data_IF_411417572687
#
_entry.id   IF_411417572687
#
_cell.length_a   1.000
_cell.length_b   1.000
_cell.length_c   1.000
_cell.angle_alpha   90.00
_cell.angle_beta   90.00
_cell.angle_gamma   90.00
#
_symmetry.space_group_name_H-M   'P 1'
#
loop_
_entity.id
_entity.type
_entity.pdbx_description
1 polymer ?
#
# COMPACT_ATOMS: atom_id res chain seq x y z
N UNK A 1 -43.36 -11.53 -42.39
CA UNK A 1 -42.75 -12.15 -42.43
C UNK A 1 -40.89 -11.27 -41.61
N UNK A 2 -40.74 -12.25 -40.36
CA UNK A 2 -39.69 -11.02 -39.67
C UNK A 2 -38.28 -10.65 -39.93
N UNK A 3 -37.83 -9.77 -40.09
CA UNK A 3 -36.25 -9.81 -39.68
C UNK A 3 -36.07 -8.94 -38.48
N UNK A 4 -36.52 -9.09 -37.52
CA UNK A 4 -35.98 -8.41 -36.25
C UNK A 4 -34.59 -8.76 -36.36
N UNK A 5 -33.70 -8.37 -36.20
CA UNK A 5 -31.96 -8.44 -35.35
C UNK A 5 -31.38 -7.37 -34.75
N UNK A 6 -31.85 -7.85 -33.71
CA UNK A 6 -31.71 -6.59 -31.69
C UNK A 6 -30.28 -6.36 -32.28
N UNK A 7 -29.93 -5.94 -31.09
CA UNK A 7 -28.80 -5.02 -31.12
C UNK A 7 -27.56 -5.79 -30.76
N UNK A 8 -26.35 -4.78 -31.53
CA UNK A 8 -25.35 -5.44 -30.88
C UNK A 8 -24.64 -4.09 -29.91
N UNK A 9 -24.66 -3.87 -29.06
CA UNK A 9 -24.19 -3.09 -28.17
C UNK A 9 -22.48 -3.24 -28.01
N UNK A 10 -21.59 -2.68 -28.87
CA UNK A 10 -20.19 -2.95 -28.90
C UNK A 10 -19.71 -2.52 -26.86
N UNK A 11 -19.65 -3.12 -26.08
CA UNK A 11 -18.93 -3.40 -25.01
C UNK A 11 -17.25 -3.11 -25.17
N UNK A 12 -17.31 -2.00 -25.51
CA UNK A 12 -15.98 -1.38 -25.29
C UNK A 12 -15.60 -1.50 -23.14
N UNK A 13 -14.87 -2.97 -23.14
CA UNK A 13 -14.65 -3.30 -22.03
C UNK A 13 -13.01 -3.33 -22.19
N UNK A 14 -12.53 -1.62 -22.54
CA UNK A 14 -11.62 -0.93 -22.24
C UNK A 14 -10.77 -0.95 -20.92
N UNK A 15 -10.58 -2.05 -19.96
CA UNK A 15 -9.43 -1.56 -18.92
C UNK A 15 -9.80 -0.05 -18.23
N UNK A 16 -10.33 -0.66 -17.09
CA UNK A 16 -9.56 0.32 -15.89
C UNK A 16 -8.56 0.75 -15.53
N UNK A 17 -8.16 1.73 -15.50
CA UNK A 17 -6.64 2.39 -15.99
C UNK A 17 -6.16 1.32 -14.20
N UNK A 18 -5.00 0.81 -14.48
CA UNK A 18 -3.98 0.00 -13.89
C UNK A 18 -4.08 0.93 -12.37
N UNK A 19 -4.68 0.71 -11.12
CA UNK A 19 -4.82 1.30 -10.31
C UNK A 19 -3.51 1.51 -9.86
N UNK A 20 -2.74 2.84 -10.40
CA UNK A 20 -1.34 2.85 -9.65
C UNK A 20 -1.54 2.57 -7.84
N UNK A 21 -0.74 1.56 -7.58
CA UNK A 21 -0.31 1.21 -6.20
C UNK A 21 -0.07 2.23 -5.73
N UNK A 22 -1.09 3.38 -4.84
CA UNK A 22 -1.10 4.51 -4.44
C UNK A 22 0.75 4.31 -3.62
N UNK A 23 1.80 5.24 -3.47
CA UNK A 23 3.29 5.32 -2.95
C UNK A 23 2.45 4.90 -1.34
N UNK A 24 2.36 3.54 -1.13
CA UNK A 24 2.74 3.53 0.08
C UNK A 24 3.07 4.53 1.40
N UNK A 25 2.42 5.19 1.79
CA UNK A 25 3.06 6.71 2.51
C UNK A 25 3.36 5.65 3.60
N UNK A 26 4.55 6.07 4.02
CA UNK A 26 5.23 5.41 4.46
C UNK A 26 4.75 4.96 6.32
N UNK A 27 4.16 3.60 6.29
CA UNK A 27 2.85 3.81 7.47
C UNK A 27 4.08 3.34 8.36
N UNK A 28 3.22 3.85 9.51
CA UNK A 28 3.78 3.65 10.95
C UNK A 28 4.67 2.18 10.86
N UNK A 29 4.01 1.09 10.04
CA UNK A 29 4.44 -0.44 10.05
C UNK A 29 5.98 -0.02 9.20
N UNK A 30 6.53 0.30 8.16
CA UNK A 30 7.61 1.10 7.45
C UNK A 30 8.65 1.11 8.49
N UNK A 31 8.26 2.64 9.07
CA UNK A 31 8.70 3.16 10.08
C UNK A 31 9.69 2.41 11.39
N UNK A 32 8.28 0.91 12.33
CA UNK A 32 8.81 -0.10 12.88
C UNK A 32 9.93 -0.57 12.03
N UNK A 33 9.48 -1.20 10.80
CA UNK A 33 10.59 -1.73 10.03
C UNK A 33 11.89 -1.47 9.87
N UNK A 34 12.04 -0.05 10.07
CA UNK A 34 13.35 0.61 9.60
C UNK A 34 13.96 0.27 10.80
N UNK A 35 13.33 0.96 11.68
CA UNK A 35 13.83 0.82 13.75
C UNK A 35 14.16 -0.45 13.63
N UNK A 36 13.55 -1.27 13.46
CA UNK A 36 13.99 -3.07 13.63
C UNK A 36 15.64 -3.46 13.02
N UNK A 37 15.17 -3.04 11.66
CA UNK A 37 16.93 -2.89 10.76
C UNK A 37 17.90 -2.42 12.16
N UNK A 38 18.15 -1.08 12.16
CA UNK A 38 18.74 -0.16 12.94
C UNK A 38 18.96 -0.71 13.91
N UNK A 39 18.07 -1.80 14.89
CA UNK A 39 18.61 -2.71 16.13
C UNK A 39 19.26 -3.21 15.45
N UNK A 40 18.76 -4.46 14.60
CA UNK A 40 19.58 -5.41 13.97
C UNK A 40 21.19 -5.43 14.26
N UNK A 41 21.28 -4.05 13.00
CA UNK A 41 22.38 -3.89 13.02
C UNK A 41 23.53 -2.92 13.79
N UNK A 42 22.85 -2.87 15.47
CA UNK A 42 23.43 -2.66 16.14
C UNK A 42 23.72 -1.51 16.65
N UNK A 43 23.13 -0.29 15.41
CA UNK A 43 22.95 1.12 14.98
C UNK A 43 22.02 1.62 16.78
N UNK A 44 21.07 1.31 16.89
CA UNK A 44 19.97 1.17 17.94
C UNK A 44 20.19 0.64 19.15
N UNK A 45 20.39 1.20 20.42
CA UNK A 45 20.12 0.06 21.16
C UNK A 45 18.35 -0.04 21.83
N UNK A 46 18.29 -1.44 22.10
CA UNK A 46 17.31 -1.90 22.79
C UNK A 46 16.20 -0.76 23.50
N UNK A 47 16.78 0.16 23.99
CA UNK A 47 16.37 1.21 24.99
C UNK A 47 15.62 2.53 23.85
N UNK A 48 16.64 2.84 23.05
CA UNK A 48 16.26 3.70 21.81
C UNK A 48 15.40 3.40 20.74
N UNK A 49 15.15 1.89 20.61
CA UNK A 49 14.43 1.45 19.55
C UNK A 49 12.84 0.93 20.30
N UNK A 50 12.70 0.71 21.54
CA UNK A 50 11.69 0.85 22.32
C UNK A 50 11.02 2.60 22.28
N UNK A 51 11.53 3.46 22.66
CA UNK A 51 11.69 4.86 22.57
C UNK A 51 10.93 5.00 21.32
N UNK A 52 11.79 4.78 20.42
CA UNK A 52 11.17 5.35 18.78
C UNK A 52 9.70 4.86 18.40
N UNK A 53 9.77 3.02 18.71
CA UNK A 53 8.54 2.83 18.53
C UNK A 53 7.07 2.80 19.53
N UNK A 54 7.53 3.49 20.75
CA UNK A 54 6.47 4.21 21.21
C UNK A 54 6.06 5.57 20.53
N UNK A 55 7.44 6.04 20.53
CA UNK A 55 6.56 7.91 19.72
C UNK A 55 5.96 7.89 18.22
N UNK A 56 6.28 6.62 17.88
CA UNK A 56 5.39 6.19 16.16
C UNK A 56 4.17 6.02 16.66
N UNK A 57 3.94 4.93 17.89
CA UNK A 57 2.27 4.48 18.14
C UNK A 57 1.62 5.47 18.93
N UNK A 58 2.20 6.41 19.66
CA UNK A 58 1.52 7.04 20.29
C UNK A 58 0.68 8.51 20.23
N UNK A 59 0.36 8.60 18.76
CA UNK A 59 -0.92 9.39 17.75
C UNK A 59 -2.63 9.24 18.16
#
# INVERSE_FOLDING_TARGET
MAMYNEPEPSYDQQAAPPQEAAPAEPDMTEQLKDLAKLHDQGILTDDEFQAKKKEILDI
#
